data_IF_435201197097
#
_entry.id   IF_435201197097
#
_cell.length_a   1.000
_cell.length_b   1.000
_cell.length_c   1.000
_cell.angle_alpha   90.00
_cell.angle_beta   90.00
_cell.angle_gamma   90.00
#
_symmetry.space_group_name_H-M   'P 1'
#
loop_
_entity.id
_entity.type
_entity.pdbx_description
1 polymer ?
#
# COMPACT_ATOMS: atom_id res chain seq x y z
N UNK A 1 -2.94 -9.14 22.60
CA UNK A 1 -2.30 -9.59 21.62
C UNK A 1 -1.58 -8.84 20.55
N UNK A 2 -0.40 -8.54 20.31
CA UNK A 2 0.64 -7.11 19.72
C UNK A 2 0.01 -6.78 18.37
N UNK A 3 -0.39 -5.76 17.92
CA UNK A 3 -0.20 -5.59 16.70
C UNK A 3 0.11 -4.20 15.87
N UNK A 4 0.97 -3.91 14.93
CA UNK A 4 1.73 -2.78 14.49
C UNK A 4 0.84 -2.61 12.96
N UNK A 5 0.93 -1.34 13.01
CA UNK A 5 0.39 -0.91 11.47
C UNK A 5 1.44 -0.07 10.80
N UNK A 6 1.66 -0.30 9.82
CA UNK A 6 2.78 -0.17 8.95
C UNK A 6 2.09 0.66 7.65
N UNK A 7 3.16 1.79 7.23
CA UNK A 7 2.64 3.00 6.55
C UNK A 7 3.91 2.23 5.02
N UNK A 8 2.57 1.68 4.16
CA UNK A 8 3.42 0.93 2.84
C UNK A 8 4.28 2.03 1.98
N UNK A 9 4.16 3.31 2.25
CA UNK A 9 5.29 3.87 0.79
C UNK A 9 6.84 3.89 1.87
N UNK A 10 6.50 4.16 3.44
CA UNK A 10 7.78 4.41 3.85
C UNK A 10 8.24 2.77 4.04
N UNK A 11 8.06 1.41 4.49
CA UNK A 11 8.78 0.25 4.68
C UNK A 11 9.19 -0.53 3.71
N UNK A 12 7.77 -0.72 3.10
CA UNK A 12 7.36 -1.81 1.99
C UNK A 12 7.69 -1.48 0.26
N UNK A 13 7.63 -0.38 0.65
CA UNK A 13 7.66 0.10 -1.02
C UNK A 13 7.00 1.26 -1.09
N UNK A 14 7.70 1.94 -2.53
CA UNK A 14 7.33 3.43 -2.72
C UNK A 14 6.45 3.81 -4.05
N UNK A 15 4.89 3.61 -3.93
CA UNK A 15 3.69 3.43 -4.92
C UNK A 15 3.58 4.75 -5.46
N UNK A 16 4.43 5.74 -4.81
CA UNK A 16 4.14 7.15 -5.81
C UNK A 16 4.58 7.58 -7.30
N UNK A 17 5.75 7.14 -7.52
CA UNK A 17 6.48 6.60 -8.80
C UNK A 17 5.04 5.94 -9.75
N UNK A 18 4.69 5.08 -9.25
CA UNK A 18 3.80 4.33 -9.93
C UNK A 18 2.06 5.30 -10.59
N UNK A 19 2.19 5.44 -9.33
CA UNK A 19 0.66 5.86 -9.42
C UNK A 19 0.94 7.56 -10.30
N UNK A 20 1.84 8.74 -10.19
CA UNK A 20 2.41 9.71 -10.79
C UNK A 20 2.06 9.01 -12.52
N UNK A 21 2.74 7.80 -13.41
CA UNK A 21 3.03 7.64 -14.30
C UNK A 21 1.30 7.22 -14.84
N UNK A 22 0.89 6.61 -13.76
CA UNK A 22 -0.47 6.17 -14.22
C UNK A 22 -1.50 7.85 -14.53
N UNK A 23 -1.17 8.73 -13.85
CA UNK A 23 -2.23 10.21 -13.98
C UNK A 23 -1.54 10.42 -15.49
N UNK A 24 -0.27 10.63 -15.44
CA UNK A 24 0.06 11.31 -16.66
C UNK A 24 -0.22 10.66 -17.69
N UNK A 25 0.05 9.05 -17.78
CA UNK A 25 -0.65 8.80 -18.83
C UNK A 25 -1.93 8.84 -19.17
N UNK A 26 -2.97 8.69 -18.28
CA UNK A 26 -4.42 9.38 -18.50
C UNK A 26 -4.49 10.14 -18.88
N UNK A 27 -3.90 10.96 -18.07
CA UNK A 27 -4.34 12.64 -18.53
C UNK A 27 -3.83 12.83 -20.12
N UNK A 28 -2.62 12.43 -20.38
CA UNK A 28 -2.63 12.71 -22.22
C UNK A 28 -3.63 11.94 -22.91
N UNK A 29 -3.87 10.68 -22.15
CA UNK A 29 -4.73 9.66 -23.51
C UNK A 29 -6.04 9.98 -23.13
N UNK A 30 -7.25 10.53 -22.22
CA UNK A 30 -8.03 10.69 -22.32
C UNK A 30 -8.73 12.20 -22.18
N UNK A 31 -7.16 12.80 -21.83
CA UNK A 31 -7.65 14.43 -21.55
C UNK A 31 -8.92 14.97 -19.96
N UNK A 32 -8.18 14.00 -19.44
CA UNK A 32 -8.94 14.16 -17.57
C UNK A 32 -8.43 14.71 -16.64
N UNK A 33 -8.77 15.54 -15.83
CA UNK A 33 -8.15 15.86 -14.41
C UNK A 33 -7.71 15.05 -13.74
N UNK A 34 -6.63 14.95 -13.12
CA UNK A 34 -6.71 14.00 -11.87
C UNK A 34 -6.84 13.94 -11.26
N UNK A 35 -7.85 15.52 -10.68
CA UNK A 35 -8.29 15.39 -9.42
C UNK A 35 -9.23 15.07 -9.56
N UNK A 36 -10.12 15.55 -10.77
CA UNK A 36 -11.48 14.99 -10.77
C UNK A 36 -11.98 13.66 -11.74
N UNK A 37 -10.89 12.33 -10.90
CA UNK A 37 -10.71 10.88 -11.92
C UNK A 37 -12.38 10.50 -11.52
N UNK A 38 -12.89 10.79 -10.17
CA UNK A 38 -14.34 10.12 -9.84
C UNK A 38 -15.42 10.77 -10.71
N UNK A 39 -15.31 12.20 -11.42
CA UNK A 39 -16.17 12.96 -12.27
C UNK A 39 -15.87 12.29 -13.88
N UNK A 40 -14.61 12.70 -14.19
CA UNK A 40 -14.27 12.65 -15.79
C UNK A 40 -13.52 11.27 -15.93
N UNK A 41 -13.76 10.01 -15.39
CA UNK A 41 -13.33 9.09 -15.16
C UNK A 41 -13.62 7.68 -14.70
N UNK A 42 -15.06 7.77 -14.33
CA UNK A 42 -15.96 7.28 -13.64
C UNK A 42 -15.24 5.57 -13.48
N UNK A 43 -14.79 4.76 -14.46
CA UNK A 43 -14.13 3.40 -14.39
C UNK A 43 -12.41 3.62 -13.99
N UNK A 44 -11.92 4.86 -13.74
CA UNK A 44 -10.32 4.73 -13.49
C UNK A 44 -9.99 3.54 -12.55
N UNK A 45 -10.83 3.06 -11.54
CA UNK A 45 -10.11 2.13 -10.39
C UNK A 45 -9.65 0.85 -11.24
N UNK A 46 -10.69 0.35 -12.01
CA UNK A 46 -9.98 -1.09 -13.08
C UNK A 46 -9.20 -0.65 -13.80
N UNK A 47 -9.28 0.77 -14.38
CA UNK A 47 -7.81 1.21 -15.42
C UNK A 47 -6.31 1.53 -14.37
N UNK A 48 -6.50 2.12 -13.68
CA UNK A 48 -5.23 2.22 -12.19
C UNK A 48 -5.13 0.72 -12.37
N UNK A 49 -5.55 -0.26 -11.67
CA UNK A 49 -5.43 -1.65 -10.95
C UNK A 49 -4.36 -2.33 -12.49
N UNK A 50 -5.29 -2.19 -13.73
CA UNK A 50 -4.45 -2.97 -14.46
C UNK A 50 -3.15 -2.51 -15.27
N UNK A 51 -3.29 -1.03 -15.30
CA UNK A 51 -1.95 -0.19 -15.39
C UNK A 51 -0.55 -0.59 -14.22
N UNK A 52 -0.80 -1.10 -12.91
CA UNK A 52 -0.28 -1.13 -11.78
C UNK A 52 0.04 -2.42 -11.82
N UNK A 53 -0.96 -3.90 -12.08
CA UNK A 53 -0.44 -5.21 -12.62
C UNK A 53 0.88 -5.05 -13.38
N UNK A 54 0.63 -4.42 -14.69
CA UNK A 54 1.41 -4.11 -16.15
C UNK A 54 2.97 -3.40 -15.59
N UNK A 55 2.63 -2.91 -14.80
CA UNK A 55 4.10 -1.71 -14.29
C UNK A 55 4.95 -1.74 -13.29
N UNK A 56 4.32 -2.39 -12.23
CA UNK A 56 4.66 -2.88 -10.51
C UNK A 56 5.77 -3.40 -10.56
N UNK A 57 6.46 -4.11 -11.63
CA UNK A 57 8.13 -4.56 -11.96
C UNK A 57 8.79 -3.59 -12.16
N UNK A 58 8.66 -2.66 -12.93
CA UNK A 58 9.35 -1.77 -12.88
C UNK A 58 9.49 -0.59 -11.43
N UNK A 59 8.45 -0.16 -11.15
CA UNK A 59 8.46 0.07 -10.20
C UNK A 59 8.83 -0.07 -8.49
N UNK A 60 8.65 -1.44 -7.88
CA UNK A 60 8.26 -1.77 -7.27
C UNK A 60 9.08 -3.14 -6.86
N UNK A 61 10.23 -3.02 -5.99
CA UNK A 61 11.11 -4.41 -5.67
C UNK A 61 10.88 -4.51 -4.25
N UNK A 62 10.36 -6.06 -4.29
CA UNK A 62 10.71 -6.63 -2.88
C UNK A 62 11.78 -6.21 -2.22
N UNK A 63 11.90 -5.98 -0.82
CA UNK A 63 12.45 -6.15 0.24
C UNK A 63 12.97 -7.05 1.17
N UNK A 64 14.17 -7.82 0.87
CA UNK A 64 14.78 -8.87 1.99
C UNK A 64 14.34 -8.78 3.17
N UNK A 65 15.19 -7.39 3.69
CA UNK A 65 14.67 -7.07 5.11
C UNK A 65 13.19 -7.15 5.34
N UNK A 66 12.78 -6.34 4.88
CA UNK A 66 11.42 -6.05 5.16
C UNK A 66 10.82 -7.51 5.37
N UNK A 67 11.08 -8.48 4.03
CA UNK A 67 10.32 -9.74 4.01
C UNK A 67 11.08 -10.85 5.36
N UNK A 68 12.02 -10.64 5.52
CA UNK A 68 12.44 -10.95 6.96
C UNK A 68 11.68 -11.14 8.13
N UNK A 69 11.93 -9.28 8.41
CA UNK A 69 10.95 -8.81 9.68
C UNK A 69 9.36 -9.32 9.91
N UNK A 70 8.89 -9.05 8.35
CA UNK A 70 7.43 -9.38 8.48
C UNK A 70 7.03 -10.84 8.79
N UNK A 71 7.83 -11.62 8.21
CA UNK A 71 8.16 -13.54 8.95
C UNK A 71 8.31 -13.47 10.16
N UNK A 72 9.07 -13.09 11.04
CA UNK A 72 9.45 -13.06 12.69
C UNK A 72 8.18 -12.32 13.30
N UNK A 73 7.88 -11.40 12.76
CA UNK A 73 6.59 -11.08 13.61
C UNK A 73 5.08 -11.90 12.95
N UNK A 74 5.05 -11.95 12.35
CA UNK A 74 4.25 -13.24 12.15
C UNK A 74 4.49 -14.08 12.89
N UNK A 75 5.19 -14.92 12.73
CA UNK A 75 5.89 -15.74 13.53
C UNK A 75 6.00 -15.73 15.41
N UNK A 76 5.99 -14.59 15.50
CA UNK A 76 5.82 -14.00 16.90
C UNK A 76 4.38 -14.01 17.58
N UNK A 77 3.38 -13.90 16.76
CA UNK A 77 1.44 -14.05 16.85
C UNK A 77 1.57 -12.44 16.77
N UNK A 78 1.77 -11.61 15.95
CA UNK A 78 1.94 -9.81 16.07
C UNK A 78 1.11 -10.02 14.85
N UNK A 79 -0.51 -9.39 15.17
CA UNK A 79 -0.83 -8.95 13.97
C UNK A 79 -0.47 -7.81 13.03
N UNK A 80 -0.36 -8.05 11.62
CA UNK A 80 -0.06 -6.77 10.89
C UNK A 80 -0.97 -6.43 9.86
N UNK A 81 -1.05 -4.92 10.20
CA UNK A 81 -1.81 -3.94 9.32
C UNK A 81 -0.77 -3.32 8.35
N UNK A 82 -1.68 -2.95 7.25
CA UNK A 82 -0.76 -1.45 6.41
C UNK A 82 -1.96 -0.39 6.30
N UNK A 83 -1.60 0.32 6.39
CA UNK A 83 -1.85 1.87 5.98
C UNK A 83 -1.17 2.75 4.28
N UNK A 84 -2.04 3.40 3.85
CA UNK A 84 -1.63 4.22 2.92
C UNK A 84 -2.50 5.24 1.87
N UNK A 85 -2.17 6.18 1.73
CA UNK A 85 -3.11 7.18 1.19
C UNK A 85 -3.07 6.92 -0.10
N UNK A 86 -2.87 5.62 -0.61
CA UNK A 86 -2.85 5.24 -2.42
C UNK A 86 -3.77 5.01 -2.62
N UNK A 87 -4.81 5.05 -3.36
CA UNK A 87 -5.98 3.71 -3.88
C UNK A 87 -5.32 2.45 -3.58
N UNK A 88 -6.65 1.92 -2.80
CA UNK A 88 -7.46 0.31 -2.48
C UNK A 88 -6.56 -0.12 -3.58
N UNK A 89 -6.68 -0.15 -5.09
CA UNK A 89 -6.50 -1.01 -5.87
C UNK A 89 -4.99 -1.37 -5.94
N UNK A 90 -4.42 -0.09 -6.09
CA UNK A 90 -3.23 -0.17 -6.07
C UNK A 90 -2.15 -0.52 -5.10
N UNK A 91 -2.57 -0.45 -3.67
CA UNK A 91 -2.01 -0.92 -2.64
C UNK A 91 -2.19 -2.36 -2.53
N UNK A 92 -2.92 -3.02 -3.05
CA UNK A 92 -3.72 -4.70 -3.10
C UNK A 92 -2.68 -5.02 -4.04
N UNK A 93 -2.18 -4.04 -5.21
CA UNK A 93 -1.25 -4.47 -5.91
C UNK A 93 0.12 -5.03 -5.95
N UNK A 94 0.53 -3.72 -5.09
CA UNK A 94 1.84 -3.37 -4.38
C UNK A 94 2.29 -4.37 -3.30
N UNK A 95 1.36 -4.63 -2.84
CA UNK A 95 1.36 -5.86 -1.66
C UNK A 95 1.93 -6.84 -2.40
N UNK A 96 1.05 -7.37 -3.19
CA UNK A 96 1.12 -8.86 -4.42
C UNK A 96 2.67 -8.73 -4.44
N UNK A 97 2.82 -7.46 -5.39
CA UNK A 97 3.80 -7.67 -5.97
C UNK A 97 5.25 -8.16 -5.12
N UNK A 98 5.14 -7.24 -3.99
CA UNK A 98 6.06 -6.84 -3.16
C UNK A 98 6.46 -7.94 -2.04
N UNK A 99 5.21 -9.01 -2.31
CA UNK A 99 5.52 -10.26 -1.34
C UNK A 99 4.93 -10.40 -0.01
N UNK A 100 3.87 -9.22 0.41
CA UNK A 100 3.69 -9.49 1.34
C UNK A 100 2.08 -9.19 2.07
N UNK A 101 1.12 -9.79 0.66
CA UNK A 101 0.09 -9.71 0.75
C UNK A 101 -0.02 -10.70 1.82
N UNK A 102 0.55 -11.97 2.21
CA UNK A 102 0.12 -13.37 3.02
C UNK A 102 0.04 -12.87 4.20
N UNK A 103 1.14 -11.93 4.16
CA UNK A 103 1.80 -11.60 5.95
C UNK A 103 0.58 -10.54 6.25
N UNK A 104 -0.09 -9.50 5.69
CA UNK A 104 -1.00 -8.82 5.83
C UNK A 104 -2.25 -9.13 6.36
N UNK A 105 -2.76 -8.92 7.63
CA UNK A 105 -4.01 -8.84 8.00
C UNK A 105 -5.19 -8.31 7.45
N UNK A 106 -4.97 -6.91 7.64
CA UNK A 106 -5.80 -5.31 7.48
C UNK A 106 -5.16 -4.63 6.73
N UNK A 107 -6.09 -4.43 5.40
CA UNK A 107 -5.39 -3.06 4.98
C UNK A 107 -6.53 -1.73 4.71
N UNK A 108 -5.62 -0.59 5.44
CA UNK A 108 -6.77 0.44 5.08
C UNK A 108 -5.75 0.89 3.99
N UNK A 109 -6.68 1.85 2.92
CA UNK A 109 -6.72 2.58 1.82
C UNK A 109 -7.03 3.85 1.45
N UNK A 110 -6.40 5.14 0.99
CA UNK A 110 -7.10 6.19 0.98
C UNK A 110 -7.38 6.97 1.98
N UNK A 111 -8.22 8.35 2.22
CA UNK A 111 -7.81 9.64 3.17
C UNK A 111 -8.33 8.54 4.16
N UNK A 112 -7.94 8.86 5.20
CA UNK A 112 -7.82 8.24 6.97
C UNK A 112 -7.37 7.42 6.80
N UNK A 113 -6.56 6.52 6.40
CA UNK A 113 -6.84 5.01 6.22
C UNK A 113 -5.66 4.54 7.87
N UNK A 114 -4.98 5.26 8.41
CA UNK A 114 -4.28 5.07 9.80
C UNK A 114 -5.29 5.31 10.67
N UNK A 115 -6.52 6.29 10.89
CA UNK A 115 -7.16 5.91 11.51
C UNK A 115 -8.37 4.79 11.86
N UNK A 116 -8.76 4.27 10.58
CA UNK A 116 -9.41 3.20 10.53
C UNK A 116 -8.52 1.71 11.05
N UNK A 117 -7.58 1.96 10.55
CA UNK A 117 -6.45 0.83 10.93
C UNK A 117 -6.43 0.85 11.99
N UNK A 118 -5.95 1.61 13.17
CA UNK A 118 -5.87 1.56 14.16
C UNK A 118 -6.91 1.34 15.00
N UNK A 119 -8.40 1.93 14.74
CA UNK A 119 -9.89 1.46 15.37
C UNK A 119 -9.80 -0.19 14.86
N UNK A 120 -9.90 -0.67 13.57
CA UNK A 120 -9.82 -2.39 13.31
C UNK A 120 -8.85 -2.90 14.62
N UNK A 121 -7.70 -2.64 14.52
CA UNK A 121 -6.62 -3.48 15.03
C UNK A 121 -6.75 -3.21 16.42
N UNK A 122 -7.44 -2.26 17.19
CA UNK A 122 -7.48 -1.56 18.75
C UNK A 122 -6.13 -1.55 19.25
N UNK A 123 -6.33 -0.66 20.47
CA UNK A 123 -6.02 -0.09 21.30
C UNK A 123 -4.37 -0.75 21.44
N UNK A 124 -3.38 0.08 21.54
CA UNK A 124 -2.04 -0.37 21.74
C UNK A 124 -1.33 -1.04 20.45
N UNK A 125 -1.86 -0.79 19.50
CA UNK A 125 -1.05 -0.71 17.95
C UNK A 125 -0.06 0.45 18.26
N UNK A 126 0.92 -0.08 17.48
CA UNK A 126 2.25 0.47 17.39
C UNK A 126 2.29 0.57 15.59
N UNK A 127 2.68 2.08 15.41
CA UNK A 127 2.80 2.54 14.16
C UNK A 127 4.00 2.34 13.85
N UNK A 128 4.66 2.11 12.69
CA UNK A 128 5.63 1.87 11.77
C UNK A 128 5.76 2.42 10.88
N UNK A 129 7.17 3.76 10.47
CA UNK A 129 7.09 4.38 9.51
C UNK A 129 8.26 4.42 8.72
N UNK A 130 8.92 3.54 9.29
CA UNK A 130 10.65 2.69 8.54
C UNK A 130 10.31 1.92 8.57
N UNK A 131 11.59 1.42 7.96
CA UNK A 131 12.31 -0.07 7.83
C UNK A 131 13.13 -0.59 9.33
N UNK A 132 13.68 0.55 9.75
CA UNK A 132 14.37 0.54 10.57
C UNK A 132 13.44 0.12 12.15
N UNK A 133 12.48 0.70 11.89
CA UNK A 133 11.75 0.56 12.29
C UNK A 133 10.78 -0.31 12.89
N UNK A 134 10.77 -1.54 11.81
CA UNK A 134 10.44 -2.86 11.57
C UNK A 134 11.12 -3.86 12.26
N UNK A 135 12.30 -3.56 11.79
CA UNK A 135 13.52 -3.87 12.29
C UNK A 135 13.66 -4.62 13.61
N UNK A 136 13.55 -3.38 14.25
CA UNK A 136 13.86 -2.99 15.50
C UNK A 136 13.10 -3.98 16.81
#
# INVERSE_FOLDING_TARGET
MAAIAIDLVGVLGDTRPLYDAWVADVARRAHVDPERLDEELPNWRPLLARFAEDHAPVYLRPSAPAAAALRRLQAAGVRIGVFTAAPEELARIALAHLGAARRVEALAAGPGALERLLAELGPGTRTIRSLADLQA
#
